data_IF_030020518601
#
_entry.id   IF_030020518601
#
_cell.length_a   1.000
_cell.length_b   1.000
_cell.length_c   1.000
_cell.angle_alpha   90.00
_cell.angle_beta   90.00
_cell.angle_gamma   90.00
#
_symmetry.space_group_name_H-M   'P 1'
#
loop_
_entity.id
_entity.type
_entity.pdbx_description
1 polymer ?
#
# COMPACT_ATOMS: atom_id res chain seq x y z
N UNK A 1 0.43 -10.46 -4.24
CA UNK A 1 1.55 -10.59 -3.64
C UNK A 1 1.45 -10.19 -2.04
N UNK A 2 0.96 -9.14 -1.79
CA UNK A 2 0.86 -8.60 -0.46
C UNK A 2 1.21 -9.91 0.58
N UNK A 3 -0.11 -10.94 0.21
CA UNK A 3 -0.47 -12.05 1.11
C UNK A 3 1.33 -13.12 1.23
N UNK A 4 1.37 -13.23 -0.58
CA UNK A 4 2.92 -13.59 -0.65
C UNK A 4 3.76 -13.08 0.46
N UNK A 5 4.11 -11.52 0.68
CA UNK A 5 5.00 -11.07 1.80
C UNK A 5 4.49 -11.34 3.02
N UNK A 6 4.03 -11.54 3.39
CA UNK A 6 3.71 -11.87 4.64
C UNK A 6 4.25 -13.19 4.99
N UNK A 7 3.77 -14.37 4.19
CA UNK A 7 4.41 -15.43 4.12
C UNK A 7 5.76 -15.33 4.02
N UNK A 8 6.52 -14.81 3.38
CA UNK A 8 7.69 -14.69 3.63
C UNK A 8 8.42 -13.92 4.92
N UNK A 9 7.94 -13.77 5.98
CA UNK A 9 8.47 -13.12 6.76
C UNK A 9 8.84 -14.12 7.92
N UNK A 10 9.62 -14.53 8.77
CA UNK A 10 10.92 -15.46 9.32
C UNK A 10 9.76 -16.42 10.49
N UNK A 11 9.43 -15.34 11.03
CA UNK A 11 8.40 -16.43 11.88
C UNK A 11 7.01 -16.00 11.95
N UNK A 12 6.69 -16.01 10.49
CA UNK A 12 4.97 -15.45 10.16
C UNK A 12 4.11 -17.38 10.15
N UNK A 13 4.96 -18.35 10.26
CA UNK A 13 4.48 -19.49 10.17
C UNK A 13 4.39 -20.14 11.27
N UNK A 14 5.38 -19.49 12.24
CA UNK A 14 5.23 -19.91 13.90
C UNK A 14 3.38 -19.66 14.16
N UNK A 15 3.19 -18.23 13.79
CA UNK A 15 1.80 -17.81 14.32
C UNK A 15 0.35 -18.57 14.23
N UNK A 16 0.12 -18.86 15.10
CA UNK A 16 -1.22 -19.39 14.95
C UNK A 16 -2.39 -18.17 13.93
N UNK A 17 -3.79 -19.05 13.84
CA UNK A 17 -4.31 -17.99 12.30
C UNK A 17 -4.56 -17.06 12.41
N UNK A 18 -5.40 -17.29 14.27
CA UNK A 18 -5.77 -15.90 14.65
C UNK A 18 -4.61 -14.55 14.17
N UNK A 19 -3.43 -14.81 15.10
CA UNK A 19 -2.63 -14.31 15.04
C UNK A 19 -2.11 -13.28 13.32
N UNK A 20 -2.02 -14.28 12.62
CA UNK A 20 -1.64 -14.18 11.46
C UNK A 20 -2.53 -13.08 10.59
N UNK A 21 -4.16 -13.70 10.51
CA UNK A 21 -5.26 -12.69 10.71
C UNK A 21 -4.95 -11.21 11.00
N UNK A 22 -4.82 -11.38 12.59
CA UNK A 22 -5.02 -9.57 13.03
C UNK A 22 -3.95 -9.11 12.49
N UNK A 23 -2.78 -9.68 12.58
CA UNK A 23 -0.98 -9.36 11.85
C UNK A 23 -1.58 -9.01 10.37
N UNK A 24 -2.00 -9.03 9.57
CA UNK A 24 -2.22 -8.79 8.51
C UNK A 24 -3.64 -7.74 8.28
N UNK A 25 -4.79 -7.70 9.27
CA UNK A 25 -5.62 -7.04 8.99
C UNK A 25 -5.38 -5.32 9.46
N UNK A 26 -4.65 -5.53 10.41
CA UNK A 26 -4.05 -4.75 11.58
C UNK A 26 -2.92 -3.39 10.56
N UNK A 27 -2.29 -4.26 10.02
CA UNK A 27 -0.82 -3.79 8.72
C UNK A 27 -1.08 -3.68 7.42
N UNK A 28 -2.15 -4.29 7.29
CA UNK A 28 -2.57 -4.64 4.97
C UNK A 28 -2.38 -2.98 4.98
N UNK A 29 -3.34 -2.00 5.53
CA UNK A 29 -3.22 -0.70 5.30
C UNK A 29 -1.77 0.05 4.73
N UNK A 30 -1.13 -0.02 5.99
CA UNK A 30 0.24 0.38 5.93
C UNK A 30 1.05 -0.12 4.81
N UNK A 31 1.27 -1.29 4.70
CA UNK A 31 2.03 -2.08 3.98
C UNK A 31 1.69 -1.66 2.47
N UNK A 32 0.53 -1.39 2.59
CA UNK A 32 -0.36 -1.11 0.75
C UNK A 32 -0.02 0.41 0.63
N UNK A 33 -0.05 1.53 1.41
CA UNK A 33 0.38 3.12 1.24
C UNK A 33 2.27 3.10 1.46
N UNK A 34 2.59 2.04 2.00
CA UNK A 34 4.07 2.17 1.81
C UNK A 34 5.27 2.02 0.33
N UNK A 35 4.22 0.49 0.12
CA UNK A 35 4.53 0.32 -1.11
C UNK A 35 3.91 1.10 -2.27
N UNK A 36 2.96 1.46 -1.88
CA UNK A 36 2.72 2.61 -2.86
C UNK A 36 3.31 3.97 -3.33
N UNK A 37 3.77 4.81 -2.12
CA UNK A 37 4.87 5.50 -1.63
C UNK A 37 6.07 5.45 -2.80
N UNK A 38 6.43 4.10 -2.33
CA UNK A 38 7.83 3.55 -3.48
C UNK A 38 7.66 3.70 -4.44
N UNK A 39 6.36 4.32 -5.48
CA UNK A 39 6.04 3.57 -6.77
C UNK A 39 5.05 4.80 -7.33
N UNK A 40 4.82 5.89 -6.45
CA UNK A 40 3.89 6.80 -6.72
C UNK A 40 4.48 7.52 -7.76
N UNK A 41 3.60 8.03 -8.51
CA UNK A 41 4.50 9.65 -9.55
C UNK A 41 3.78 10.58 -9.49
N UNK A 42 4.16 11.75 -8.38
CA UNK A 42 3.19 12.49 -8.19
C UNK A 42 3.35 13.60 -9.39
N UNK A 43 3.39 13.65 -10.61
CA UNK A 43 3.07 14.39 -11.62
C UNK A 43 1.85 14.04 -12.11
N UNK A 44 1.87 13.11 -12.18
CA UNK A 44 0.58 12.00 -13.48
C UNK A 44 -1.02 11.30 -11.87
N UNK A 45 -0.59 11.62 -10.53
CA UNK A 45 -0.91 10.89 -9.90
C UNK A 45 -1.29 9.48 -9.70
N UNK A 46 -0.44 8.48 -10.19
CA UNK A 46 -0.55 7.69 -10.51
C UNK A 46 0.44 6.20 -9.87
N UNK A 47 0.09 5.42 -9.62
CA UNK A 47 0.93 4.19 -8.57
C UNK A 47 1.12 3.46 -9.53
N UNK A 48 2.51 3.07 -9.99
CA UNK A 48 2.78 1.96 -10.90
C UNK A 48 3.02 0.97 -10.02
N UNK A 49 2.90 -0.49 -10.78
CA UNK A 49 3.69 -1.75 -10.37
C UNK A 49 4.61 -2.26 -11.65
N UNK A 50 5.77 -1.91 -11.20
CA UNK A 50 6.75 -2.69 -12.18
C UNK A 50 6.87 -3.92 -12.21
N UNK A 51 6.95 -4.40 -13.66
CA UNK A 51 7.24 -6.10 -13.79
C UNK A 51 5.48 -6.56 -13.60
N UNK A 52 4.44 -5.80 -14.04
CA UNK A 52 3.57 -6.52 -13.67
C UNK A 52 2.75 -6.16 -15.48
N UNK A 53 0.96 -7.07 -15.31
CA UNK A 53 0.37 -6.70 -16.42
C UNK A 53 -0.63 -5.83 -15.56
N UNK A 54 -1.13 -5.24 -14.48
CA UNK A 54 -1.92 -4.84 -13.85
C UNK A 54 -1.94 -3.75 -14.49
N UNK A 55 -3.07 -3.38 -13.99
CA UNK A 55 -3.77 -2.04 -14.20
C UNK A 55 -3.03 -0.88 -13.16
N UNK A 56 -2.76 0.48 -13.62
CA UNK A 56 -2.28 1.44 -12.89
C UNK A 56 -3.43 1.74 -11.95
N UNK A 57 -3.17 1.96 -10.62
CA UNK A 57 -3.85 2.64 -9.88
C UNK A 57 -3.74 3.94 -10.01
N UNK A 58 -4.86 4.38 -10.23
CA UNK A 58 -5.33 6.19 -10.29
C UNK A 58 -5.31 6.70 -8.79
N UNK A 59 -5.30 8.00 -8.53
CA UNK A 59 -5.38 8.48 -6.98
C UNK A 59 -7.00 8.43 -7.09
N UNK A 60 -8.01 8.85 -8.34
CA UNK A 60 -8.96 8.38 -8.26
C UNK A 60 -9.72 7.36 -7.59
N UNK A 61 -9.46 6.73 -7.94
CA UNK A 61 -9.56 4.90 -7.44
C UNK A 61 -9.79 4.79 -6.33
N UNK A 62 -8.75 5.54 -5.41
CA UNK A 62 -8.06 5.50 -3.84
C UNK A 62 -9.45 6.33 -3.18
N UNK A 63 -9.38 7.86 -3.95
CA UNK A 63 -10.85 8.44 -3.48
C UNK A 63 -11.82 8.34 -3.40
N UNK A 64 -12.35 7.14 -4.76
CA UNK A 64 -13.28 6.46 -4.58
C UNK A 64 -13.46 5.21 -3.45
N UNK A 65 -12.65 4.74 -3.25
CA UNK A 65 -12.63 3.87 -2.43
C UNK A 65 -12.64 4.20 -0.49
N UNK A 66 -12.19 5.26 -0.59
CA UNK A 66 -12.01 5.57 0.91
C UNK A 66 -12.38 6.97 1.19
N UNK A 67 -12.80 7.93 -0.13
CA UNK A 67 -13.50 9.08 0.16
C UNK A 67 -12.50 9.68 0.07
N UNK A 68 -12.39 11.72 -0.27
CA UNK A 68 -11.46 12.71 -0.94
C UNK A 68 -10.91 12.77 0.51
N UNK A 69 -11.58 12.70 1.93
CA UNK A 69 -10.52 13.57 3.16
C UNK A 69 -9.77 12.63 3.13
N UNK A 70 -9.66 11.32 3.30
CA UNK A 70 -8.84 10.04 3.04
C UNK A 70 -7.91 10.01 2.21
N UNK A 71 -7.87 10.09 1.14
CA UNK A 71 -6.71 10.52 -0.61
C UNK A 71 -6.39 11.62 0.08
N UNK A 72 -6.54 13.40 0.60
CA UNK A 72 -5.91 14.02 0.64
C UNK A 72 -4.83 13.70 2.10
N UNK A 73 -5.45 13.60 3.02
CA UNK A 73 -4.22 12.81 4.03
C UNK A 73 -3.21 11.89 3.69
N UNK A 74 -3.73 10.62 2.84
CA UNK A 74 -2.75 10.03 2.26
C UNK A 74 -1.78 10.46 0.95
N UNK A 75 -2.25 11.34 0.05
CA UNK A 75 -1.23 11.84 -0.92
C UNK A 75 -0.24 13.37 0.02
N UNK A 76 -0.80 13.78 1.28
CA UNK A 76 0.48 14.40 1.72
C UNK A 76 1.85 13.96 2.38
N UNK A 77 1.15 12.71 3.20
CA UNK A 77 2.21 11.93 3.55
C UNK A 77 2.61 10.76 2.34
N UNK A 78 2.25 10.34 1.27
CA UNK A 78 3.36 10.32 0.24
C UNK A 78 4.15 11.35 -0.60
N UNK A 79 3.76 12.58 -0.95
CA UNK A 79 4.21 13.81 -1.03
C UNK A 79 5.80 13.65 -0.37
N UNK A 80 5.56 13.82 1.24
CA UNK A 80 6.33 14.31 2.00
C UNK A 80 7.39 13.29 1.69
N UNK A 81 7.13 11.68 1.77
CA UNK A 81 8.05 10.65 1.98
C UNK A 81 8.59 10.55 0.65
N UNK A 82 8.19 10.74 -0.99
CA UNK A 82 8.94 11.34 -2.02
C UNK A 82 9.57 12.30 -1.98
N UNK A 83 10.00 13.08 -0.96
CA UNK A 83 10.57 14.61 -0.97
C UNK A 83 11.75 14.02 -0.40
N UNK A 84 12.06 13.11 0.11
CA UNK A 84 12.76 12.66 1.08
C UNK A 84 13.70 11.69 0.58
N UNK A 85 13.38 11.17 -0.89
CA UNK A 85 14.35 9.94 -1.38
C UNK A 85 14.38 11.15 -2.66
#
# INVERSE_FOLDING_TARGET
RLISFYKSLYDFDILNEIDKINLIKNNLRYILFFNASLKYDPIHDVYHEENTNDKPLYGAHIREAYGIDHYIQCTKIIRALHSIV
#
